data_IF_668130007366
#
_entry.id   IF_668130007366
#
_cell.length_a   1.000
_cell.length_b   1.000
_cell.length_c   1.000
_cell.angle_alpha   90.00
_cell.angle_beta   90.00
_cell.angle_gamma   90.00
#
_symmetry.space_group_name_H-M   'P 1'
#
loop_
_entity.id
_entity.type
_entity.pdbx_description
1 polymer ?
#
# COMPACT_ATOMS: atom_id res chain seq x y z
N UNK A 1 0.29 15.49 -28.49
CA UNK A 1 0.89 14.29 -28.77
C UNK A 1 1.47 13.96 -27.50
N UNK A 2 1.77 13.29 -26.33
CA UNK A 2 2.87 13.35 -25.88
C UNK A 2 3.98 12.30 -26.13
N UNK A 3 5.24 12.28 -25.90
CA UNK A 3 6.48 11.34 -26.36
C UNK A 3 6.62 10.41 -25.58
N UNK A 4 6.47 9.37 -26.07
CA UNK A 4 7.55 8.19 -25.04
C UNK A 4 8.24 8.37 -24.34
N UNK A 5 8.23 7.81 -23.09
CA UNK A 5 9.12 8.23 -21.72
C UNK A 5 9.29 6.75 -21.18
N UNK A 6 10.57 7.21 -21.67
CA UNK A 6 11.74 5.85 -20.74
C UNK A 6 11.06 5.43 -19.28
N UNK A 7 11.19 4.42 -18.78
CA UNK A 7 10.81 3.78 -17.74
C UNK A 7 11.27 4.56 -16.05
N UNK A 8 12.90 5.08 -16.54
CA UNK A 8 13.14 5.83 -15.08
C UNK A 8 12.35 7.14 -15.17
N UNK A 9 12.16 8.09 -16.14
CA UNK A 9 11.62 8.85 -16.07
C UNK A 9 10.26 9.03 -15.47
N UNK A 10 9.76 8.03 -16.16
CA UNK A 10 7.84 7.62 -15.37
C UNK A 10 8.32 7.16 -13.87
N UNK A 11 9.48 6.21 -13.57
CA UNK A 11 9.81 6.20 -12.15
C UNK A 11 10.01 7.80 -11.16
N UNK A 12 11.16 8.20 -11.59
CA UNK A 12 11.03 9.80 -10.86
C UNK A 12 9.92 10.53 -10.80
N UNK A 13 8.92 10.79 -11.87
CA UNK A 13 7.46 11.79 -11.56
C UNK A 13 6.54 10.93 -11.13
N UNK A 14 6.86 9.73 -11.09
CA UNK A 14 5.53 8.66 -10.09
C UNK A 14 6.25 8.67 -8.61
N UNK A 15 7.75 8.98 -8.36
CA UNK A 15 7.52 8.33 -7.29
C UNK A 15 7.38 6.56 -7.02
N UNK A 16 7.89 5.91 -7.96
CA UNK A 16 7.28 4.53 -8.04
C UNK A 16 8.71 3.69 -8.84
N UNK A 17 9.52 2.82 -7.96
CA UNK A 17 10.61 2.12 -8.35
C UNK A 17 10.43 1.66 -9.41
N UNK A 18 11.12 1.40 -10.63
CA UNK A 18 11.06 0.93 -11.73
C UNK A 18 10.86 -0.58 -11.56
N UNK A 19 11.60 -1.41 -10.39
CA UNK A 19 11.50 -2.77 -10.04
C UNK A 19 9.02 -2.80 -9.79
N UNK A 20 8.91 -1.80 -8.91
CA UNK A 20 7.39 -1.71 -8.89
C UNK A 20 6.74 -1.79 -9.79
N UNK A 21 7.13 -0.85 -11.00
CA UNK A 21 6.26 -0.49 -11.94
C UNK A 21 6.48 -1.65 -13.02
N UNK A 22 7.76 -2.89 -13.19
CA UNK A 22 7.11 -3.67 -13.75
C UNK A 22 6.28 -5.10 -12.94
N UNK A 23 6.81 -4.96 -11.40
CA UNK A 23 5.42 -5.67 -10.81
C UNK A 23 4.23 -5.26 -10.63
N UNK A 24 3.82 -4.22 -10.88
CA UNK A 24 2.22 -3.80 -11.68
C UNK A 24 1.76 -3.93 -12.88
N UNK A 25 3.41 -3.99 -13.79
CA UNK A 25 2.38 -4.59 -15.12
C UNK A 25 2.66 -6.25 -15.11
N UNK A 26 3.26 -7.16 -14.49
CA UNK A 26 3.20 -8.13 -14.45
C UNK A 26 1.78 -8.64 -13.98
N UNK A 27 1.20 -8.22 -12.80
CA UNK A 27 -0.05 -8.22 -12.13
C UNK A 27 -1.18 -7.83 -12.71
N UNK A 28 -1.00 -7.02 -13.83
CA UNK A 28 -1.59 -6.07 -15.19
C UNK A 28 -2.67 -5.09 -14.37
N UNK A 29 -1.87 -4.52 -13.23
CA UNK A 29 -2.41 -3.42 -12.58
C UNK A 29 -2.28 -1.87 -13.40
N UNK A 30 -0.98 -2.15 -14.21
CA UNK A 30 -0.57 -0.88 -15.61
C UNK A 30 -0.88 -1.88 -16.48
N UNK A 31 -0.97 -1.43 -17.72
CA UNK A 31 -0.96 -2.00 -19.27
C UNK A 31 0.55 -1.47 -19.42
N UNK A 32 1.03 -2.88 -20.26
CA UNK A 32 2.43 -2.55 -20.66
C UNK A 32 2.44 -1.94 -21.64
N UNK A 33 3.31 -1.17 -22.07
CA UNK A 33 3.37 -0.15 -23.22
C UNK A 33 4.08 -0.85 -24.14
N UNK A 34 3.63 -0.26 -25.59
CA UNK A 34 4.12 -0.77 -26.69
C UNK A 34 5.28 -0.16 -26.90
N UNK A 35 6.12 -1.07 -27.29
CA UNK A 35 7.72 -0.62 -27.48
C UNK A 35 7.72 0.39 -29.03
N UNK A 36 8.96 1.08 -28.47
CA UNK A 36 9.35 2.33 -29.32
C UNK A 36 9.90 1.23 -30.71
N UNK A 37 10.24 2.08 -32.00
CA UNK A 37 11.34 1.98 -32.81
C UNK A 37 12.81 1.43 -32.64
N UNK A 38 12.92 1.20 -31.12
CA UNK A 38 14.77 1.30 -30.60
C UNK A 38 14.04 0.13 -29.96
N UNK A 39 13.37 -0.20 -29.90
CA UNK A 39 12.47 -1.69 -28.67
C UNK A 39 12.57 -1.30 -27.56
N UNK A 40 12.35 0.09 -27.33
CA UNK A 40 12.04 0.06 -25.88
C UNK A 40 10.58 0.84 -25.41
N UNK A 41 10.45 0.23 -23.90
CA UNK A 41 9.06 0.65 -23.19
C UNK A 41 8.48 2.09 -23.71
N UNK A 42 7.95 2.30 -24.01
CA UNK A 42 7.05 3.97 -24.59
C UNK A 42 6.36 4.07 -23.40
N UNK A 43 6.48 4.89 -22.22
CA UNK A 43 5.34 5.23 -21.61
C UNK A 43 4.81 6.57 -21.60
N UNK A 44 3.50 6.95 -21.30
CA UNK A 44 2.93 8.02 -21.39
C UNK A 44 2.71 8.82 -20.35
N UNK A 45 2.06 9.97 -20.42
CA UNK A 45 1.29 10.65 -19.14
C UNK A 45 0.41 9.77 -18.26
N UNK A 46 -0.26 9.31 -18.94
CA UNK A 46 -1.54 8.73 -17.92
C UNK A 46 -0.95 7.53 -17.31
N UNK A 47 0.15 7.07 -17.81
CA UNK A 47 0.78 5.96 -17.12
C UNK A 47 1.07 6.81 -15.59
N UNK A 48 1.92 7.68 -15.61
CA UNK A 48 2.70 8.69 -14.72
C UNK A 48 1.10 8.61 -13.44
N UNK A 49 0.08 9.15 -14.06
CA UNK A 49 -1.21 9.08 -13.63
C UNK A 49 -1.74 8.12 -12.90
N UNK A 50 -1.96 6.93 -13.59
CA UNK A 50 -2.02 5.93 -13.41
C UNK A 50 -1.10 5.42 -12.05
N UNK A 51 -0.11 5.65 -11.84
CA UNK A 51 1.18 5.01 -10.94
C UNK A 51 0.82 5.55 -9.81
N UNK A 52 0.87 7.08 -9.74
CA UNK A 52 0.34 8.42 -9.09
C UNK A 52 -0.46 8.14 -8.60
N UNK A 53 -1.91 7.66 -8.86
CA UNK A 53 -2.99 6.90 -8.29
C UNK A 53 -2.78 5.53 -7.22
N UNK A 54 -2.33 4.85 -7.60
CA UNK A 54 -1.79 3.30 -7.19
C UNK A 54 -0.97 3.99 -5.95
N UNK A 55 -0.21 4.76 -6.04
CA UNK A 55 0.96 5.11 -4.85
C UNK A 55 0.16 5.81 -3.70
N UNK A 56 -0.58 6.36 -4.37
CA UNK A 56 -1.40 7.12 -2.90
C UNK A 56 -2.52 6.42 -2.30
N UNK A 57 -3.13 5.42 -3.38
CA UNK A 57 -3.71 4.35 -2.74
C UNK A 57 -3.54 3.42 -1.61
N UNK A 58 -1.91 3.07 -2.43
CA UNK A 58 -1.18 1.95 -1.61
C UNK A 58 -0.85 2.94 -0.08
N UNK A 59 -0.20 4.16 -0.09
CA UNK A 59 0.00 4.90 1.13
C UNK A 59 -1.14 4.76 2.14
N UNK A 60 -2.87 5.20 1.76
CA UNK A 60 -3.56 4.80 2.67
C UNK A 60 -4.06 3.72 2.94
N UNK A 61 -3.30 2.62 2.19
CA UNK A 61 -3.57 1.02 3.12
C UNK A 61 -4.23 0.55 2.08
N UNK A 62 -5.01 0.70 1.01
CA UNK A 62 -5.58 0.13 0.41
C UNK A 62 -4.79 -1.42 -0.41
N UNK A 63 -5.71 -2.59 0.03
CA UNK A 63 -4.97 -3.32 -1.02
C UNK A 63 -4.93 -3.58 -2.37
N UNK A 64 -4.36 -4.27 -3.31
CA UNK A 64 -4.06 -4.13 -4.78
C UNK A 64 -5.56 -4.22 -5.14
N UNK A 65 -6.09 -5.34 -4.42
CA UNK A 65 -7.83 -5.66 -5.26
C UNK A 65 -8.65 -4.75 -5.14
N UNK A 66 -8.38 -3.87 -4.20
CA UNK A 66 -9.16 -2.76 -4.01
C UNK A 66 -8.75 -1.22 -5.01
N UNK A 67 -7.75 -1.59 -5.44
CA UNK A 67 -7.08 -0.28 -6.51
C UNK A 67 -7.50 -0.62 -7.62
N UNK A 68 -7.81 -2.02 -7.83
CA UNK A 68 -7.71 -2.44 -9.55
C UNK A 68 -9.36 -2.14 -9.43
N UNK A 69 -10.73 -2.21 -8.87
CA UNK A 69 -11.25 -1.70 -8.82
C UNK A 69 -11.82 -0.34 -8.53
N UNK A 70 -11.13 0.15 -8.12
CA UNK A 70 -11.19 1.55 -8.20
C UNK A 70 -10.74 2.44 -9.20
N UNK A 71 -9.30 1.82 -10.01
CA UNK A 71 -9.34 2.68 -11.34
C UNK A 71 -10.02 1.93 -12.49
N UNK A 72 -10.69 0.79 -11.82
CA UNK A 72 -11.73 0.48 -13.08
C UNK A 72 -13.04 1.23 -13.41
N UNK A 73 -12.95 2.09 -12.10
CA UNK A 73 -14.35 3.23 -11.77
C UNK A 73 -13.73 4.13 -12.36
N UNK A 74 -12.63 4.70 -11.73
CA UNK A 74 -11.83 5.83 -12.72
C UNK A 74 -11.97 6.34 -14.02
N UNK A 75 -11.86 4.85 -14.86
CA UNK A 75 -12.39 4.99 -16.30
C UNK A 75 -13.53 5.11 -17.08
N UNK A 76 -14.43 5.24 -15.52
CA UNK A 76 -15.97 5.14 -15.99
C UNK A 76 -16.74 6.64 -15.21
N UNK A 77 -16.11 7.63 -16.10
CA UNK A 77 -16.58 9.01 -15.20
C UNK A 77 -17.87 9.41 -15.09
N UNK A 78 -19.03 9.02 -15.56
CA UNK A 78 -20.34 8.73 -15.77
C UNK A 78 -21.13 8.17 -14.76
N UNK A 79 -20.41 6.94 -13.92
CA UNK A 79 -20.50 6.30 -13.35
C UNK A 79 -20.92 7.15 -12.14
N UNK A 80 -21.88 6.96 -11.40
CA UNK A 80 -22.06 7.03 -9.40
C UNK A 80 -21.50 6.75 -8.71
N UNK A 81 -20.77 7.85 -7.69
CA UNK A 81 -19.71 7.73 -6.87
C UNK A 81 -20.09 6.28 -5.60
N UNK A 82 -21.16 5.86 -5.84
CA UNK A 82 -21.34 5.44 -4.57
C UNK A 82 -20.72 2.95 -4.59
N UNK A 83 -19.99 3.15 -5.68
CA UNK A 83 -19.02 1.70 -5.30
C UNK A 83 -17.99 2.71 -5.00
N UNK A 84 -17.21 3.52 -5.42
CA UNK A 84 -16.20 4.14 -4.43
C UNK A 84 -16.20 4.14 -3.35
N UNK A 85 -17.46 4.92 -2.87
CA UNK A 85 -17.68 5.57 -1.48
C UNK A 85 -17.59 4.29 -0.30
N UNK A 86 -18.40 2.72 -1.09
CA UNK A 86 -18.15 1.13 -0.49
C UNK A 86 -17.32 0.85 -0.31
N UNK A 87 -16.37 1.11 -1.46
CA UNK A 87 -14.51 0.97 -0.89
C UNK A 87 -14.20 1.28 0.18
N UNK A 88 -14.22 2.40 -0.63
CA UNK A 88 -13.70 3.72 0.88
C UNK A 88 -14.15 3.70 2.55
N UNK A 89 -15.23 3.06 2.83
CA UNK A 89 -16.17 2.37 3.71
C UNK A 89 -15.68 1.32 4.60
N UNK A 90 -15.48 0.61 3.66
CA UNK A 90 -15.01 -0.93 4.10
C UNK A 90 -13.77 -1.04 4.56
N UNK A 91 -12.38 -0.15 3.92
CA UNK A 91 -11.62 0.25 3.88
C UNK A 91 -11.41 0.96 5.39
N UNK A 92 -11.94 1.94 5.34
CA UNK A 92 -12.31 2.96 7.13
C UNK A 92 -12.42 2.05 7.59
N UNK A 93 -13.60 0.90 8.11
CA UNK A 93 -13.69 0.33 9.26
C UNK A 93 -12.67 -0.91 9.52
N UNK A 94 -12.09 -1.37 8.47
CA UNK A 94 -10.68 -2.32 8.78
C UNK A 94 -9.56 -1.48 9.46
N UNK A 95 -9.42 -0.01 8.92
CA UNK A 95 -8.16 0.65 9.77
C UNK A 95 -8.96 0.98 10.64
N UNK A 96 -9.63 1.07 11.45
CA UNK A 96 -10.73 1.22 12.61
C UNK A 96 -10.31 0.04 13.39
N UNK A 97 -10.54 -1.00 12.85
CA UNK A 97 -10.22 -2.33 14.01
C UNK A 97 -8.86 -2.27 13.64
N UNK A 98 -7.88 -1.80 13.17
CA UNK A 98 -6.41 -1.82 13.27
C UNK A 98 -6.17 -0.94 14.47
N UNK A 99 -6.53 0.39 14.54
CA UNK A 99 -6.09 1.25 15.36
C UNK A 99 -6.83 0.66 17.20
N UNK A 100 -7.74 -0.23 16.86
CA UNK A 100 -8.27 -0.57 17.94
C UNK A 100 -7.78 -1.93 18.54
N UNK A 101 -7.19 -3.07 17.66
CA UNK A 101 -5.43 -3.85 17.65
C UNK A 101 -4.67 -3.25 18.60
N UNK A 102 -3.94 -1.87 17.65
CA UNK A 102 -2.70 -1.71 17.73
C UNK A 102 -2.93 -0.47 19.19
N UNK A 103 -4.28 -0.70 19.84
CA UNK A 103 -4.19 0.68 21.24
C UNK A 103 -4.75 -0.56 22.04
N UNK A 104 -4.74 -1.65 22.11
CA UNK A 104 -4.79 -3.06 22.95
C UNK A 104 -3.24 -3.42 22.93
N UNK A 105 -2.58 -3.55 21.92
CA UNK A 105 -1.29 -3.92 21.73
C UNK A 105 -0.46 -3.56 22.92
N UNK A 106 -0.63 -1.65 22.49
CA UNK A 106 0.01 -0.51 22.91
C UNK A 106 -0.37 -0.86 24.97
N UNK A 107 -1.68 -1.15 25.32
CA UNK A 107 -1.91 -1.04 26.50
C UNK A 107 -0.90 -2.15 26.99
N UNK A 108 -0.79 -3.73 26.78
CA UNK A 108 0.21 -4.63 26.93
C UNK A 108 1.26 -4.24 27.17
N UNK A 109 2.24 -3.61 26.06
CA UNK A 109 3.46 -3.38 26.13
C UNK A 109 3.43 -2.59 27.00
N UNK A 110 2.78 -1.50 27.10
CA UNK A 110 3.18 -0.15 27.92
C UNK A 110 3.06 -1.11 29.81
N UNK A 111 2.12 -2.22 29.81
CA UNK A 111 2.02 -2.62 31.23
C UNK A 111 3.18 -3.20 31.58
N UNK A 112 3.19 -3.85 30.31
CA UNK A 112 4.99 -5.22 30.42
C UNK A 112 6.16 -3.95 30.67
N UNK A 113 6.37 -2.69 30.08
CA UNK A 113 7.48 -1.75 30.28
C UNK A 113 7.49 -1.57 32.00
N UNK A 114 6.37 -0.98 32.81
CA UNK A 114 5.77 -0.41 33.89
C UNK A 114 6.15 -1.53 34.90
N UNK A 115 5.96 -2.64 34.75
CA UNK A 115 6.36 -3.80 35.72
C UNK A 115 7.50 -4.10 35.26
N UNK A 116 8.44 -3.71 34.14
CA UNK A 116 10.17 -4.22 34.41
C UNK A 116 11.02 -4.01 35.76
N UNK A 117 11.53 -4.42 36.13
CA UNK A 117 12.75 -4.02 36.96
C UNK A 117 13.74 -3.87 36.05
N UNK A 118 14.33 -2.76 36.43
CA UNK A 118 16.04 -3.05 36.08
C UNK A 118 16.69 -3.69 36.50
N UNK A 119 17.36 -4.70 35.84
CA UNK A 119 18.02 -5.97 36.47
C UNK A 119 18.12 -6.86 35.44
N UNK A 120 18.63 -7.76 36.02
CA UNK A 120 19.12 -9.53 35.08
C UNK A 120 17.98 -9.67 34.21
N UNK A 121 18.24 -10.14 33.07
CA UNK A 121 17.55 -10.98 32.13
C UNK A 121 16.44 -12.02 33.23
N UNK A 122 16.94 -12.87 33.98
CA UNK A 122 16.46 -13.87 34.79
C UNK A 122 15.03 -12.95 35.42
N UNK A 123 15.26 -11.58 36.04
CA UNK A 123 14.00 -10.99 36.64
C UNK A 123 13.34 -9.99 35.77
N UNK A 124 13.57 -10.17 34.42
CA UNK A 124 12.91 -9.37 33.53
C UNK A 124 11.43 -9.47 33.52
N UNK A 125 10.30 -8.85 33.36
CA UNK A 125 9.04 -8.67 32.94
C UNK A 125 8.67 -9.25 31.68
N UNK A 126 9.42 -8.60 31.26
CA UNK A 126 9.32 -8.83 29.41
C UNK A 126 9.93 -10.73 28.82
N UNK A 127 10.58 -10.72 29.14
CA UNK A 127 11.16 -11.95 29.03
C UNK A 127 9.98 -12.97 29.87
N UNK A 128 9.85 -12.80 31.19
CA UNK A 128 8.98 -13.75 31.76
C UNK A 128 7.61 -14.04 30.79
N UNK A 129 7.04 -12.89 30.92
CA UNK A 129 5.75 -12.44 30.33
C UNK A 129 5.75 -13.70 29.02
N UNK A 130 6.76 -13.30 27.96
CA UNK A 130 6.95 -14.04 26.74
C UNK A 130 7.24 -15.22 26.71
N UNK A 131 7.84 -15.76 27.42
CA UNK A 131 8.26 -17.47 27.91
C UNK A 131 7.07 -18.09 28.61
N UNK A 132 6.43 -16.84 28.80
CA UNK A 132 5.07 -18.05 29.87
C UNK A 132 3.55 -18.03 29.19
N UNK A 133 4.04 -17.14 27.82
CA UNK A 133 2.90 -17.37 27.08
C UNK A 133 2.35 -18.93 26.40
N UNK A 134 0.90 -18.97 26.39
CA UNK A 134 0.49 -20.61 26.28
C UNK A 134 0.26 -20.79 24.69
N UNK A 135 1.02 -19.88 24.01
CA UNK A 135 0.71 -19.83 22.50
C UNK A 135 2.10 -19.75 21.63
#
# INVERSE_FOLDING_TARGET
>A
MSQPMPIGTVSRLARVKVATIRYYEGIGLLPVPARTGANRRGYDIMDVRRLKFIRHARDLGFDLNAIRQLLALAGLPEQPCDEADAIARTHLAAVGQKIDQLTALRKELEAMVERGTHGRIAECHVIEVLANSDE
#
